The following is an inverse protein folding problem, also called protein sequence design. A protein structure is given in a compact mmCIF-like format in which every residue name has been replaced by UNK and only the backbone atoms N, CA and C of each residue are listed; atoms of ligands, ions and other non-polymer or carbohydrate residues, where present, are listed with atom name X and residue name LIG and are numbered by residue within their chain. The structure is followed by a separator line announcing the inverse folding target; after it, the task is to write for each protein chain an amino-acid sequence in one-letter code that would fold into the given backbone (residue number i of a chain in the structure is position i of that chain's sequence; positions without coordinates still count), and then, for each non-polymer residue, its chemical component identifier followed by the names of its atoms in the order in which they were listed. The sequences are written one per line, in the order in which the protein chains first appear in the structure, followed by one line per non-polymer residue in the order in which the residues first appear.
data_IF_472603968669
#
_entry.id   IF_472603968669
#
_cell.length_a   1.000
_cell.length_b   1.000
_cell.length_c   1.000
_cell.angle_alpha   90.00
_cell.angle_beta   90.00
_cell.angle_gamma   90.00
#
_symmetry.space_group_name_H-M   'P 1'
#
loop_
_entity.id
_entity.type
_entity.pdbx_description
1 polymer ?
#
# COMPACT_ATOMS: atom_id res chain seq x y z
N UNK A 1 4.57 -10.09 1.42
CA UNK A 1 6.04 -9.78 2.22
C UNK A 1 6.76 -8.15 2.64
N UNK A 2 6.95 -7.78 3.80
CA UNK A 2 7.11 -6.49 3.78
C UNK A 2 9.01 -6.25 3.26
N UNK A 3 9.06 -5.29 2.64
CA UNK A 3 10.22 -4.65 2.32
C UNK A 3 9.99 -3.42 2.75
N UNK A 4 11.44 -2.62 3.88
CA UNK A 4 11.67 -1.85 4.05
C UNK A 4 12.84 -1.14 3.36
N UNK A 5 12.99 -0.09 2.72
CA UNK A 5 13.98 0.72 2.50
C UNK A 5 14.46 2.14 2.50
N UNK A 6 15.10 2.46 2.14
CA UNK A 6 15.80 4.06 1.73
C UNK A 6 15.96 4.64 0.81
N UNK A 7 15.14 5.62 0.68
CA UNK A 7 14.73 6.19 -1.07
C UNK A 7 15.98 7.44 -0.92
N UNK A 8 16.06 7.85 -2.20
CA UNK A 8 17.35 8.32 -2.62
C UNK A 8 17.15 10.44 -1.67
N UNK A 9 16.16 10.52 -1.49
CA UNK A 9 16.12 11.43 -0.48
C UNK A 9 16.49 11.03 1.07
N UNK A 10 16.96 10.03 1.49
CA UNK A 10 17.26 9.34 2.50
C UNK A 10 15.88 9.26 3.56
N UNK A 11 15.23 9.25 3.21
CA UNK A 11 13.43 8.92 3.96
C UNK A 11 13.58 6.87 3.65
N UNK A 12 12.87 7.08 4.86
CA UNK A 12 12.31 5.60 5.15
C UNK A 12 10.76 5.55 4.22
N UNK A 13 11.02 3.81 3.56
CA UNK A 13 9.89 3.89 3.01
C UNK A 13 9.50 2.25 3.10
N UNK A 14 8.26 1.98 2.83
CA UNK A 14 8.07 0.54 2.62
C UNK A 14 7.10 0.20 1.82
N UNK A 15 7.46 -1.64 1.32
CA UNK A 15 6.43 -1.69 0.60
C UNK A 15 5.81 -3.06 0.42
N UNK A 16 4.57 -3.50 -0.14
CA UNK A 16 4.22 -4.83 0.22
C UNK A 16 4.74 -5.60 -1.26
N UNK A 17 5.50 -6.56 -1.31
CA UNK A 17 4.99 -7.53 -2.51
C UNK A 17 4.56 -8.63 -2.39
N UNK A 18 4.19 -9.20 -3.38
CA UNK A 18 3.22 -10.93 -3.45
C UNK A 18 4.58 -11.74 -3.91
N UNK A 19 4.36 -12.65 -3.61
CA UNK A 19 4.88 -14.44 -3.61
C UNK A 19 5.70 -14.12 -5.12
N UNK A 20 5.20 -13.35 -6.38
CA UNK A 20 5.72 -13.40 -7.22
C UNK A 20 7.16 -12.16 -7.26
N UNK A 21 7.11 -11.76 -6.24
CA UNK A 21 8.21 -10.59 -6.43
C UNK A 21 7.74 -9.34 -6.75
N UNK A 22 6.24 -9.21 -7.55
CA UNK A 22 5.20 -8.16 -7.82
C UNK A 22 5.13 -7.10 -6.64
N UNK A 23 5.11 -5.77 -6.92
CA UNK A 23 4.78 -4.66 -6.16
C UNK A 23 3.31 -4.69 -5.56
N UNK A 24 2.70 -4.68 -4.62
CA UNK A 24 1.23 -4.48 -4.39
C UNK A 24 1.16 -3.07 -4.26
N UNK A 25 1.66 -2.41 -3.27
CA UNK A 25 2.40 -1.40 -2.75
C UNK A 25 3.40 -0.47 -2.30
N UNK A 26 2.99 0.73 -2.33
CA UNK A 26 4.40 1.29 -1.37
C UNK A 26 3.84 2.65 -0.53
N UNK A 27 4.44 3.11 0.40
CA UNK A 27 3.71 3.52 1.37
C UNK A 27 4.16 5.12 0.75
N UNK A 28 4.12 5.63 1.87
CA UNK A 28 4.39 7.09 1.70
C UNK A 28 6.01 7.15 2.59
N UNK A 29 6.64 8.39 1.86
CA UNK A 29 7.87 8.23 3.09
C UNK A 29 7.97 9.16 4.54
N UNK A 30 8.95 8.38 4.96
CA UNK A 30 8.58 8.98 6.16
C UNK A 30 10.25 9.41 6.68
N UNK A 31 10.32 10.08 7.63
CA UNK A 31 11.89 10.50 7.77
C UNK A 31 12.62 9.78 8.99
N UNK A 32 11.35 9.18 9.71
CA UNK A 32 12.43 8.14 10.72
C UNK A 32 11.99 6.99 10.52
N UNK A 33 12.66 5.99 10.62
CA UNK A 33 12.61 3.94 10.55
C UNK A 33 11.61 4.27 11.67
N UNK A 34 11.29 4.66 13.04
CA UNK A 34 10.06 4.41 13.49
C UNK A 34 8.74 4.86 13.26
N UNK A 35 8.72 6.11 12.61
CA UNK A 35 7.50 6.41 11.64
C UNK A 35 7.27 5.35 10.49
N UNK A 36 8.41 4.82 9.98
CA UNK A 36 8.22 3.65 8.51
C UNK A 36 7.49 2.92 9.85
N UNK A 37 7.87 2.14 10.80
CA UNK A 37 7.72 0.97 11.48
C UNK A 37 5.90 1.31 11.96
N UNK A 38 5.79 1.98 11.82
CA UNK A 38 4.41 2.55 12.44
C UNK A 38 3.57 2.61 11.46
N UNK A 39 4.04 2.86 10.34
CA UNK A 39 3.12 3.21 9.15
C UNK A 39 3.12 1.84 8.65
N UNK A 40 3.71 0.95 8.92
CA UNK A 40 3.56 -0.93 8.35
C UNK A 40 2.96 -0.99 9.02
N UNK A 41 3.00 -1.76 10.57
CA UNK A 41 1.90 -1.65 11.73
C UNK A 41 0.30 -0.89 11.30
N UNK A 42 -0.01 0.12 10.83
CA UNK A 42 -1.07 0.98 10.69
C UNK A 42 -1.78 0.06 9.34
N UNK A 43 -1.00 -0.17 8.63
CA UNK A 43 -1.22 -0.56 7.24
C UNK A 43 -1.69 -2.20 7.56
N UNK A 44 -1.02 -3.02 8.40
CA UNK A 44 -1.19 -4.40 8.72
C UNK A 44 -3.08 -3.95 9.34
N UNK A 45 -3.09 -3.13 10.08
CA UNK A 45 -4.39 -2.98 11.06
C UNK A 45 -5.74 -2.67 10.11
N UNK A 46 -4.79 -1.68 9.26
CA UNK A 46 -6.50 -1.14 8.50
C UNK A 46 -6.85 -1.88 7.32
N UNK A 47 -5.94 -2.80 6.79
CA UNK A 47 -6.13 -3.33 5.60
C UNK A 47 -6.93 -4.63 5.80
N UNK A 48 -6.86 -4.94 6.98
CA UNK A 48 -8.13 -6.13 7.15
C UNK A 48 -9.76 -5.36 6.97
N UNK A 49 -9.77 -4.01 7.53
CA UNK A 49 -11.09 -3.42 6.45
C UNK A 49 -11.30 -2.83 5.73
N UNK A 50 -12.38 -3.58 4.63
CA UNK A 50 -12.24 -3.65 3.30
C UNK A 50 -12.58 -1.56 3.04
N UNK A 51 -13.14 -0.94 3.82
CA UNK A 51 -13.60 0.14 3.83
C UNK A 51 -12.19 0.98 3.99
N UNK A 52 -11.11 0.48 4.67
CA UNK A 52 -9.65 1.50 4.34
C UNK A 52 -8.97 1.17 2.90
N UNK A 53 -9.47 0.59 2.19
CA UNK A 53 -9.20 0.84 0.57
C UNK A 53 -10.34 1.30 0.02
N UNK A 54 -9.42 2.68 -1.08
CA UNK A 54 -9.76 3.67 -1.53
C UNK A 54 -9.99 3.29 -2.74
N UNK A 55 -11.17 2.53 -4.03
CA UNK A 55 -10.03 2.80 -5.39
C UNK A 55 -10.55 4.06 -6.36
N UNK A 56 -9.73 4.20 -6.84
CA UNK A 56 -9.52 5.43 -7.85
C UNK A 56 -8.78 4.98 -8.98
N UNK A 57 -8.67 5.71 -10.05
CA UNK A 57 -8.59 5.91 -11.36
C UNK A 57 -7.60 7.15 -12.12
N UNK A 58 -6.69 6.72 -12.07
CA UNK A 58 -6.02 7.89 -12.78
C UNK A 58 -5.63 8.03 -14.26
N UNK A 59 -4.96 9.40 -14.90
CA UNK A 59 -5.48 10.03 -15.80
C UNK A 59 -5.16 8.81 -17.28
N UNK A 60 -4.06 7.80 -17.11
CA UNK A 60 -3.87 6.64 -17.92
C UNK A 60 -5.12 5.63 -17.75
N UNK A 61 -6.34 5.78 -17.32
CA UNK A 61 -7.46 3.96 -17.19
C UNK A 61 -6.82 3.81 -16.29
N UNK A 62 -5.86 3.71 -15.82
CA UNK A 62 -5.29 2.54 -14.66
C UNK A 62 -6.04 2.53 -13.63
N UNK A 63 -6.45 1.43 -12.72
CA UNK A 63 -7.12 1.63 -11.73
C UNK A 63 -6.32 1.03 -10.34
N UNK A 64 -6.07 2.17 -9.50
CA UNK A 64 -5.41 1.70 -8.51
C UNK A 64 -6.15 1.97 -6.80
N UNK A 65 -5.48 1.15 -5.91
CA UNK A 65 -6.57 1.73 -4.03
C UNK A 65 -5.21 2.60 -3.49
N UNK A 66 -5.80 3.15 -2.83
CA UNK A 66 -4.92 3.82 -1.60
C UNK A 66 -5.30 2.99 -0.20
N UNK A 67 -4.68 2.66 0.85
CA UNK A 67 -5.00 1.84 1.87
C UNK A 67 -5.49 3.37 2.80
N UNK A 68 -6.00 3.49 3.85
CA UNK A 68 -5.96 5.11 4.48
C UNK A 68 -6.09 4.13 6.11
N UNK A 69 -5.43 5.26 6.81
CA UNK A 69 -5.65 5.10 7.89
C UNK A 69 -7.00 5.51 8.82
N UNK A 70 -7.86 5.21 10.29
CA UNK A 70 -9.00 5.97 10.37
C UNK A 70 -9.11 7.38 10.39
N UNK A 71 -8.06 8.22 10.65
CA UNK A 71 -7.60 9.59 10.25
C UNK A 71 -8.26 10.11 8.82
N UNK A 72 -8.25 9.12 7.91
CA UNK A 72 -8.19 9.54 5.92
C UNK A 72 -7.00 9.80 5.71
N UNK A 73 -6.03 9.66 6.70
CA UNK A 73 -4.31 9.67 6.21
C UNK A 73 -4.60 8.15 4.91
N UNK A 74 -3.22 8.83 4.10
CA UNK A 74 -3.24 7.58 2.92
C UNK A 74 -1.55 6.92 3.72
N UNK A 75 -2.50 5.67 3.82
CA UNK A 75 -0.69 4.71 4.19
C UNK A 75 0.13 4.19 2.82
N UNK A 76 -0.73 3.88 2.27
CA UNK A 76 0.19 3.10 0.76
C UNK A 76 -0.55 3.50 -0.02
N UNK A 77 -0.16 3.25 -1.43
CA UNK A 77 -0.69 3.58 -2.51
C UNK A 77 -0.62 2.34 -3.64
N UNK A 78 -1.47 1.81 -4.74
CA UNK A 78 -0.58 0.87 -4.98
C UNK A 78 -0.70 0.78 -6.55
N UNK A 79 0.13 -0.48 -7.26
CA UNK A 79 0.55 -0.09 -8.63
C UNK A 79 -0.85 -0.21 -9.22
N UNK A 80 -0.52 0.66 -10.19
CA UNK A 80 -1.64 1.01 -11.25
C UNK A 80 -2.45 -0.82 -11.87
N UNK A 81 -3.46 -1.14 -12.21
CA UNK A 81 -4.20 -1.95 -12.63
C UNK A 81 -4.83 -1.91 -13.69
N UNK A 82 -5.00 -2.68 -15.03
CA UNK A 82 -5.43 -2.81 -15.43
C UNK A 82 -7.25 -2.52 -15.95
N UNK A 83 -7.57 -3.53 -14.83
CA UNK A 83 -9.19 -4.08 -14.64
C UNK A 83 -9.26 -3.95 -13.10
N UNK A 84 -10.30 -3.59 -12.97
CA UNK A 84 -11.48 -3.83 -11.67
C UNK A 84 -10.82 -4.91 -11.18
N UNK A 85 -10.91 -6.60 -12.01
CA UNK A 85 -10.75 -7.58 -11.10
C UNK A 85 -9.17 -7.84 -11.24
N UNK A 86 -8.41 -7.13 -11.69
CA UNK A 86 -6.80 -7.48 -11.33
C UNK A 86 -6.29 -6.55 -9.86
N UNK A 87 -6.92 -5.22 -9.75
CA UNK A 87 -7.10 -4.24 -8.12
C UNK A 87 -7.57 -4.91 -7.41
N UNK A 88 -8.72 -5.72 -7.77
CA UNK A 88 -9.99 -6.66 -6.75
C UNK A 88 -8.79 -8.02 -5.76
N UNK A 89 -8.04 -8.33 -6.89
CA UNK A 89 -7.26 -9.64 -6.47
C UNK A 89 -5.69 -8.83 -5.87
N UNK A 90 -5.29 -7.51 -5.91
CA UNK A 90 -4.47 -6.68 -5.42
C UNK A 90 -4.39 -6.66 -4.11
N UNK A 91 -6.30 -6.31 -3.88
CA UNK A 91 -7.02 -5.95 -2.10
C UNK A 91 -6.58 -6.90 -1.42
N UNK A 92 -7.18 -8.02 -1.91
CA UNK A 92 -7.35 -9.45 -1.12
C UNK A 92 -5.83 -9.85 -1.19
N UNK A 93 -5.10 -9.52 -1.72
CA UNK A 93 -3.15 -10.40 -1.35
C UNK A 93 -2.86 -9.42 -0.20
N UNK A 94 -3.10 -8.15 0.09
CA UNK A 94 -3.10 -7.06 1.15
C UNK A 94 -3.52 -8.01 2.41
N UNK A 95 -5.06 -7.94 2.09
CA UNK A 95 -5.91 -8.34 3.46
C UNK A 95 -5.29 -9.56 3.87
N UNK A 96 -5.22 -10.47 3.03
CA UNK A 96 -4.06 -12.09 2.90
C UNK A 96 -3.18 -12.12 3.83
N UNK A 97 -2.41 -11.45 3.52
CA UNK A 97 -1.41 -11.45 4.23
C UNK A 97 -1.24 -10.86 6.06
N UNK A 98 -2.05 -10.54 6.32
CA UNK A 98 -2.70 -9.92 7.45
C UNK A 98 -2.91 -11.16 8.40
#
# INVERSE_FOLDING_TARGET
MFERYKDKSGKFRFRLKAKNGEIICASQAYTTKSACTKGAKSLIVNSKKKKSFKVLKNKAGKFFFNVIAGNNKVIATSEGYKSESSLNKGIESVQKRN
#
